data_IF_813207644925
#
_entry.id   IF_813207644925
#
_cell.length_a   1.000
_cell.length_b   1.000
_cell.length_c   1.000
_cell.angle_alpha   90.00
_cell.angle_beta   90.00
_cell.angle_gamma   90.00
#
_symmetry.space_group_name_H-M   'P 1'
#
loop_
_entity.id
_entity.type
_entity.pdbx_description
1 polymer ?
#
# COMPACT_ATOMS: atom_id res chain seq x y z
N UNK A 1 -2.96 -0.81 19.85
CA UNK A 1 -1.46 -1.22 19.71
C UNK A 1 -1.61 -1.71 18.66
N UNK A 2 -0.88 -1.28 17.28
CA UNK A 2 -0.68 -2.10 16.00
C UNK A 2 0.06 -3.23 16.24
N UNK A 3 -0.40 -4.52 16.52
CA UNK A 3 0.27 -5.74 16.92
C UNK A 3 1.33 -5.66 15.74
N UNK A 4 2.87 -6.14 15.99
CA UNK A 4 4.10 -6.16 15.26
C UNK A 4 3.89 -7.68 15.02
N UNK A 5 3.97 -8.02 13.36
CA UNK A 5 4.17 -9.33 12.73
C UNK A 5 5.40 -10.14 13.86
N UNK A 6 4.52 -11.26 14.16
CA UNK A 6 5.37 -12.49 14.46
C UNK A 6 6.08 -13.09 13.01
N UNK A 7 7.12 -12.93 12.82
CA UNK A 7 7.77 -13.82 11.72
C UNK A 7 8.38 -15.37 11.48
N UNK A 8 7.95 -15.72 11.10
CA UNK A 8 8.55 -17.74 11.24
C UNK A 8 9.22 -17.46 9.99
N UNK A 9 10.23 -18.75 9.73
CA UNK A 9 11.24 -18.58 8.55
C UNK A 9 11.39 -20.81 8.30
N UNK A 10 11.49 -20.90 7.13
CA UNK A 10 11.68 -21.75 6.69
C UNK A 10 12.99 -21.85 5.73
N UNK A 11 14.07 -22.99 6.46
CA UNK A 11 15.36 -22.40 5.80
C UNK A 11 15.48 -23.70 4.94
N UNK A 12 15.70 -24.33 3.97
CA UNK A 12 16.18 -25.24 3.34
C UNK A 12 17.33 -25.15 2.03
N UNK A 13 17.59 -26.31 1.17
CA UNK A 13 18.77 -25.77 0.48
C UNK A 13 17.78 -25.72 -0.97
N UNK A 14 16.51 -26.31 -1.20
CA UNK A 14 15.47 -25.72 -2.31
C UNK A 14 14.82 -24.79 -1.60
N UNK A 15 14.20 -24.48 -0.75
CA UNK A 15 13.59 -23.39 0.03
C UNK A 15 14.16 -22.18 0.79
N UNK A 16 13.77 -20.71 0.87
CA UNK A 16 13.96 -19.80 2.26
C UNK A 16 12.48 -19.47 1.60
N UNK A 17 12.07 -19.17 2.55
CA UNK A 17 10.59 -18.92 2.55
C UNK A 17 10.44 -17.98 4.02
N UNK A 18 10.12 -16.45 4.42
CA UNK A 18 9.36 -15.75 5.43
C UNK A 18 8.30 -15.51 5.14
N UNK A 19 7.71 -15.40 6.47
CA UNK A 19 6.10 -15.21 6.30
C UNK A 19 5.62 -14.79 7.88
N UNK A 20 4.19 -14.72 7.91
CA UNK A 20 3.45 -14.12 9.11
C UNK A 20 2.28 -13.46 8.86
N UNK A 21 1.14 -13.67 10.08
CA UNK A 21 0.22 -12.95 10.23
C UNK A 21 0.22 -11.54 9.83
N UNK A 22 -0.51 -10.93 8.86
CA UNK A 22 -0.93 -9.55 9.09
C UNK A 22 -1.69 -9.20 9.62
N UNK A 23 -1.38 -8.79 10.76
CA UNK A 23 -2.44 -8.28 12.09
C UNK A 23 -3.49 -7.01 11.98
N UNK A 24 -3.31 -6.24 10.95
CA UNK A 24 -3.62 -5.12 10.53
C UNK A 24 -4.97 -5.16 9.74
N UNK A 25 -4.74 -6.56 8.66
CA UNK A 25 -5.40 -6.90 7.51
C UNK A 25 -6.50 -7.78 8.02
N UNK A 26 -5.70 -8.50 8.74
CA UNK A 26 -6.71 -9.40 10.14
C UNK A 26 -7.40 -8.58 10.45
N UNK A 27 -7.46 -7.41 11.32
CA UNK A 27 -8.30 -6.84 12.08
C UNK A 27 -9.28 -6.56 11.02
N UNK A 28 -8.80 -5.81 10.35
CA UNK A 28 -10.04 -4.69 8.81
C UNK A 28 -10.54 -5.88 8.29
N UNK A 29 -10.22 -7.01 7.83
CA UNK A 29 -10.91 -7.81 7.35
C UNK A 29 -12.02 -8.95 8.43
N UNK A 30 -11.74 -9.11 9.29
CA UNK A 30 -12.55 -9.83 10.38
C UNK A 30 -12.11 -11.81 10.20
N UNK A 31 -11.39 -11.72 9.50
CA UNK A 31 -10.37 -12.91 9.02
C UNK A 31 -9.02 -12.91 8.86
N UNK A 32 -7.80 -13.95 9.56
CA UNK A 32 -6.79 -14.06 9.03
C UNK A 32 -6.25 -14.47 7.83
N UNK A 33 -5.17 -12.90 7.73
CA UNK A 33 -4.44 -12.65 6.55
C UNK A 33 -3.34 -13.24 6.77
N UNK A 34 -2.74 -14.07 6.06
CA UNK A 34 -1.38 -14.38 6.04
C UNK A 34 -0.62 -13.54 4.61
N UNK A 35 0.58 -13.63 5.07
CA UNK A 35 2.01 -12.86 4.14
C UNK A 35 3.26 -13.79 3.94
N UNK A 36 3.77 -13.88 3.13
CA UNK A 36 4.81 -14.29 2.78
C UNK A 36 5.45 -13.35 1.87
N UNK A 37 6.44 -12.82 3.27
CA UNK A 37 7.55 -11.26 2.96
C UNK A 37 8.63 -11.40 1.93
N UNK A 38 9.25 -12.93 1.97
CA UNK A 38 10.11 -13.68 1.29
C UNK A 38 10.09 -14.64 1.05
N UNK A 39 10.21 -15.24 -0.80
CA UNK A 39 10.62 -16.26 -0.90
C UNK A 39 11.63 -16.89 -1.69
N UNK A 40 12.35 -17.53 -1.97
CA UNK A 40 13.66 -17.57 -2.98
C UNK A 40 13.68 -19.08 -2.69
N UNK A 41 13.64 -19.81 -4.27
CA UNK A 41 13.90 -21.02 -4.68
C UNK A 41 15.53 -21.23 -5.20
N UNK A 42 15.79 -22.26 -4.16
CA UNK A 42 16.99 -22.94 -4.52
C UNK A 42 17.34 -23.80 -5.55
N UNK A 43 18.22 -25.05 -4.76
CA UNK A 43 18.38 -25.84 -5.89
C UNK A 43 17.31 -27.36 -5.24
N UNK A 44 16.75 -27.97 -5.90
CA UNK A 44 15.84 -29.23 -6.03
C UNK A 44 14.37 -28.65 -6.32
N UNK A 45 13.56 -29.65 -5.42
CA UNK A 45 12.48 -29.61 -5.26
C UNK A 45 11.43 -28.91 -3.95
N UNK A 46 10.89 -27.68 -3.92
CA UNK A 46 10.85 -27.14 -2.57
C UNK A 46 9.48 -27.81 -2.02
N UNK A 47 8.58 -28.68 -2.91
CA UNK A 47 7.69 -29.21 -2.63
C UNK A 47 7.08 -29.41 -0.88
N UNK A 48 7.95 -30.58 -0.91
CA UNK A 48 7.96 -30.65 0.88
C UNK A 48 8.53 -29.88 1.65
N UNK A 49 9.20 -28.96 1.53
CA UNK A 49 9.40 -27.74 2.34
C UNK A 49 8.63 -26.39 2.54
N UNK A 50 8.02 -26.81 1.59
CA UNK A 50 6.38 -25.82 1.22
C UNK A 50 5.57 -26.32 2.40
N UNK A 51 5.48 -27.77 2.69
CA UNK A 51 4.21 -28.56 2.96
C UNK A 51 4.14 -27.37 5.36
N UNK A 52 5.14 -27.21 5.39
CA UNK A 52 5.00 -26.89 6.65
C UNK A 52 4.14 -25.49 7.08
N UNK A 53 4.76 -24.68 6.24
CA UNK A 53 4.24 -23.00 5.65
C UNK A 53 2.27 -23.74 5.43
N UNK A 54 2.23 -24.56 4.59
CA UNK A 54 0.34 -24.86 4.46
C UNK A 54 -0.16 -25.33 5.45
N UNK A 55 0.86 -26.02 6.49
CA UNK A 55 0.16 -26.63 7.38
C UNK A 55 -0.19 -25.57 8.42
N UNK A 56 0.33 -24.41 8.47
CA UNK A 56 0.57 -23.25 9.45
C UNK A 56 -0.14 -22.52 8.92
N UNK A 57 -0.76 -22.49 7.75
CA UNK A 57 -1.58 -21.72 7.10
C UNK A 57 -2.92 -22.15 7.77
N UNK A 58 -2.90 -23.57 8.04
CA UNK A 58 -4.44 -24.17 8.03
C UNK A 58 -4.82 -24.41 9.28
N UNK A 59 -3.54 -24.58 10.48
CA UNK A 59 -3.78 -24.24 11.96
C UNK A 59 -4.25 -22.55 12.43
N UNK A 60 -3.78 -21.82 11.77
CA UNK A 60 -4.57 -20.23 11.29
C UNK A 60 -5.47 -19.99 11.25
N UNK A 61 -5.85 -20.70 10.27
CA UNK A 61 -7.89 -20.67 9.40
C UNK A 61 -7.09 -19.52 8.60
N UNK A 62 -5.69 -19.46 7.72
CA UNK A 62 -5.81 -17.95 6.96
C UNK A 62 -6.51 -18.28 5.96
N UNK A 63 -7.30 -17.40 5.57
CA UNK A 63 -8.19 -16.79 4.09
C UNK A 63 -7.90 -16.69 3.20
N UNK A 64 -6.50 -16.17 3.65
CA UNK A 64 -6.09 -15.28 2.36
C UNK A 64 -4.78 -15.44 2.82
N UNK A 65 -3.59 -15.70 1.99
CA UNK A 65 -2.36 -15.44 1.84
C UNK A 65 -2.01 -14.25 0.53
N UNK A 66 -1.22 -13.13 0.82
CA UNK A 66 -0.57 -12.69 0.02
C UNK A 66 0.98 -12.38 -0.16
N UNK A 67 1.40 -12.35 -1.50
CA UNK A 67 2.90 -12.62 -1.92
C UNK A 67 3.09 -11.40 -2.68
N UNK A 68 4.18 -10.49 -2.57
CA UNK A 68 5.03 -9.80 -3.13
C UNK A 68 5.91 -9.95 -3.93
N UNK A 69 6.13 -10.34 -4.97
CA UNK A 69 7.58 -10.63 -5.77
C UNK A 69 8.33 -9.30 -6.90
N UNK A 70 9.54 -9.18 -6.64
CA UNK A 70 10.11 -8.17 -7.69
C UNK A 70 9.97 -9.20 -8.98
N UNK A 71 9.29 -8.14 -10.01
CA UNK A 71 9.34 -8.57 -11.14
C UNK A 71 9.82 -9.25 -12.09
N UNK A 72 11.50 -9.55 -11.76
CA UNK A 72 12.34 -10.23 -12.25
C UNK A 72 12.37 -11.93 -11.26
N UNK A 73 11.58 -12.13 -10.50
CA UNK A 73 11.41 -13.23 -10.04
C UNK A 73 11.00 -13.95 -10.48
N UNK A 74 10.72 -14.64 -11.82
CA UNK A 74 9.59 -15.25 -12.53
C UNK A 74 9.36 -16.80 -12.39
N UNK A 75 10.69 -17.26 -11.50
CA UNK A 75 10.60 -18.85 -11.10
C UNK A 75 9.68 -19.09 -10.10
N UNK A 76 9.92 -18.20 -8.93
CA UNK A 76 9.23 -17.72 -8.08
C UNK A 76 7.51 -18.00 -8.15
N UNK A 77 7.46 -16.35 -9.36
CA UNK A 77 6.34 -16.39 -9.82
C UNK A 77 5.65 -17.63 -10.62
N UNK A 78 6.04 -18.68 -11.16
CA UNK A 78 5.66 -19.79 -12.05
C UNK A 78 5.52 -20.69 -10.65
N UNK A 79 6.30 -20.70 -9.57
CA UNK A 79 6.02 -21.85 -8.59
C UNK A 79 4.91 -21.78 -7.81
N UNK A 80 4.66 -20.83 -7.48
CA UNK A 80 3.17 -19.72 -6.79
C UNK A 80 2.10 -20.19 -7.53
N UNK A 81 2.35 -19.63 -8.55
CA UNK A 81 1.30 -20.57 -9.48
C UNK A 81 0.44 -21.60 -9.39
N UNK A 82 1.64 -22.45 -9.34
CA UNK A 82 1.70 -24.19 -9.45
C UNK A 82 1.17 -24.62 -8.25
N UNK A 83 1.15 -23.26 -7.15
CA UNK A 83 0.69 -23.71 -5.61
C UNK A 83 -0.77 -23.19 -5.45
N UNK A 84 -1.25 -22.54 -6.75
CA UNK A 84 -3.00 -21.89 -6.42
C UNK A 84 -2.84 -20.21 -6.10
N UNK A 85 -1.47 -19.61 -5.87
CA UNK A 85 -1.80 -18.05 -6.06
C UNK A 85 -1.95 -17.96 -7.28
N UNK A 86 -2.52 -17.07 -7.49
CA UNK A 86 -2.97 -15.87 -8.35
C UNK A 86 -1.91 -14.55 -8.72
N UNK A 87 -2.05 -14.32 -9.59
CA UNK A 87 -1.33 -12.94 -9.79
C UNK A 87 -3.05 -11.76 -10.08
N UNK A 88 -2.47 -10.75 -8.83
CA UNK A 88 -4.02 -9.65 -9.01
C UNK A 88 -3.26 -8.66 -9.52
N UNK A 89 -2.04 -8.10 -9.26
CA UNK A 89 -1.68 -6.94 -9.74
C UNK A 89 -0.12 -6.93 -10.12
N UNK A 90 0.53 -5.02 -10.37
CA UNK A 90 1.96 -5.13 -10.13
C UNK A 90 1.53 -3.61 -9.37
N UNK A 91 2.31 -3.48 -8.86
CA UNK A 91 2.66 -2.03 -7.86
C UNK A 91 4.47 -1.66 -8.44
N UNK A 92 4.35 -0.37 -8.57
CA UNK A 92 5.79 0.14 -8.47
C UNK A 92 5.91 1.23 -7.65
N UNK A 93 7.09 1.52 -7.18
CA UNK A 93 7.57 2.44 -6.19
C UNK A 93 8.11 4.05 -6.63
N UNK A 94 7.45 4.80 -6.85
CA UNK A 94 7.42 6.05 -7.30
C UNK A 94 8.22 6.89 -6.16
N UNK A 95 9.15 7.64 -6.92
CA UNK A 95 10.34 8.55 -5.50
C UNK A 95 10.32 9.46 -6.14
N UNK A 96 10.59 10.79 -5.71
CA UNK A 96 10.63 12.41 -6.22
C UNK A 96 12.20 12.34 -4.69
N UNK A 97 13.20 13.22 -5.26
CA UNK A 97 13.75 14.09 -4.63
C UNK A 97 13.62 15.29 -4.77
N UNK A 98 13.56 15.57 -3.48
CA UNK A 98 12.87 16.78 -3.09
C UNK A 98 14.06 18.22 -2.82
N UNK A 99 15.39 17.66 -3.58
CA UNK A 99 16.23 19.01 -3.40
C UNK A 99 16.40 19.29 -4.97
N UNK A 100 15.76 18.39 -5.87
CA UNK A 100 15.78 18.71 -7.01
C UNK A 100 14.17 19.97 -7.07
N UNK A 101 14.49 20.91 -8.53
CA UNK A 101 13.26 21.99 -8.45
C UNK A 101 12.19 20.78 -8.97
N UNK A 102 11.16 21.49 -8.57
CA UNK A 102 9.67 20.93 -9.14
C UNK A 102 9.03 21.92 -9.41
N UNK A 103 8.25 21.59 -10.33
CA UNK A 103 6.94 22.59 -10.84
C UNK A 103 6.29 23.89 -9.67
N UNK A 104 6.24 24.77 -9.59
CA UNK A 104 5.48 25.60 -8.72
C UNK A 104 3.91 25.28 -8.75
N UNK A 105 3.32 25.06 -7.62
CA UNK A 105 2.06 25.37 -7.74
C UNK A 105 1.38 26.38 -8.27
N UNK A 106 -0.07 26.65 -8.59
CA UNK A 106 -0.15 27.99 -9.42
C UNK A 106 -1.43 28.78 -8.14
N UNK A 107 -1.63 27.74 -7.50
CA UNK A 107 -2.38 27.81 -6.24
C UNK A 107 -2.03 27.69 -5.19
N UNK A 108 -2.06 28.04 -4.08
CA UNK A 108 -1.59 27.87 -2.94
C UNK A 108 -2.62 27.03 -1.69
N UNK A 109 -2.57 25.83 -2.05
CA UNK A 109 -3.06 25.56 -0.54
C UNK A 109 -2.87 25.14 0.66
N UNK A 110 -3.58 25.42 1.14
CA UNK A 110 -3.13 24.82 2.84
C UNK A 110 -3.32 23.23 3.22
N UNK A 111 -2.19 23.06 3.45
CA UNK A 111 -2.37 21.70 4.32
C UNK A 111 -2.14 21.51 5.45
N UNK A 112 -3.16 20.96 6.31
CA UNK A 112 -3.10 21.07 7.97
C UNK A 112 -3.65 19.03 8.53
N UNK A 113 -2.83 19.29 9.41
CA UNK A 113 -3.23 17.89 10.39
C UNK A 113 -4.81 17.84 10.34
N UNK A 114 -5.83 16.43 10.10
CA UNK A 114 -7.29 16.36 10.68
C UNK A 114 -7.36 16.56 12.07
N UNK A 115 -8.14 17.46 12.15
CA UNK A 115 -9.17 16.80 13.98
C UNK A 115 -9.78 15.70 13.81
N UNK A 116 -9.88 15.42 14.86
CA UNK A 116 -10.97 14.17 15.31
C UNK A 116 -12.65 14.18 14.42
N UNK A 117 -12.72 15.36 14.32
CA UNK A 117 -14.22 15.86 13.76
C UNK A 117 -13.96 15.39 12.23
N UNK A 118 -13.18 15.31 11.98
CA UNK A 118 -12.41 15.20 10.36
C UNK A 118 -12.11 13.54 9.96
N UNK A 119 -12.12 12.92 10.65
CA UNK A 119 -11.95 11.49 10.85
C UNK A 119 -12.68 10.65 9.83
N UNK A 120 -14.34 10.72 10.17
CA UNK A 120 -15.46 10.43 9.65
C UNK A 120 -15.59 10.36 8.21
N UNK A 121 -14.78 11.84 7.93
CA UNK A 121 -15.20 12.17 6.37
C UNK A 121 -13.93 11.66 5.64
N UNK A 122 -12.76 11.67 6.44
CA UNK A 122 -11.83 11.01 5.84
C UNK A 122 -12.00 9.73 5.62
N UNK A 123 -12.18 8.93 6.77
CA UNK A 123 -12.78 7.16 6.13
C UNK A 123 -13.55 7.47 5.19
N UNK A 124 -14.59 8.78 4.88
CA UNK A 124 -15.52 8.32 3.87
C UNK A 124 -14.71 8.31 2.66
N UNK A 125 -14.29 9.60 2.38
CA UNK A 125 -13.23 9.30 1.03
C UNK A 125 -12.29 8.23 1.06
N UNK A 126 -11.23 7.43 1.87
CA UNK A 126 -10.56 6.37 1.52
C UNK A 126 -11.48 5.03 0.88
N UNK A 127 -12.58 4.90 1.85
CA UNK A 127 -13.80 3.63 1.59
C UNK A 127 -13.73 3.57 0.10
N UNK A 128 -14.05 5.21 -0.73
CA UNK A 128 -14.60 5.01 -2.33
C UNK A 128 -13.51 5.63 -3.01
N UNK A 129 -12.21 6.14 -2.78
CA UNK A 129 -11.32 6.44 -3.51
C UNK A 129 -10.30 5.53 -4.00
N UNK A 130 -9.82 4.48 -3.32
CA UNK A 130 -9.19 3.40 -3.62
C UNK A 130 -9.51 2.26 -4.90
N UNK A 131 -10.04 2.57 -5.70
CA UNK A 131 -10.84 1.51 -6.75
C UNK A 131 -9.67 0.60 -7.62
N UNK A 132 -8.92 0.98 -7.26
CA UNK A 132 -7.57 0.03 -8.01
C UNK A 132 -6.51 -0.93 -7.28
N UNK A 133 -7.03 -1.26 -6.03
CA UNK A 133 -5.86 -1.86 -4.88
C UNK A 133 -6.29 -3.20 -5.09
N UNK A 134 -5.40 -4.20 -4.88
CA UNK A 134 -5.73 -5.72 -4.78
C UNK A 134 -6.70 -6.20 -4.05
N UNK A 135 -6.85 -5.82 -3.19
CA UNK A 135 -8.86 -6.45 -2.39
C UNK A 135 -9.54 -6.18 -3.38
N UNK A 136 -9.33 -5.34 -3.87
CA UNK A 136 -10.73 -4.88 -5.05
C UNK A 136 -10.82 -5.45 -6.23
N UNK A 137 -9.17 -5.63 -7.12
CA UNK A 137 -9.06 -6.13 -8.37
C UNK A 137 -8.99 -7.98 -8.21
N UNK A 138 -9.07 -8.31 -6.37
CA UNK A 138 -8.91 -9.78 -6.77
C UNK A 138 -10.32 -10.29 -6.89
N UNK A 139 -10.88 -11.30 -7.75
CA UNK A 139 -12.31 -11.60 -8.16
C UNK A 139 -12.94 -13.11 -7.21
N UNK A 140 -11.32 -13.32 -6.74
CA UNK A 140 -11.87 -13.92 -5.15
C UNK A 140 -12.66 -13.35 -3.66
N UNK A 141 -12.40 -12.10 -3.66
CA UNK A 141 -12.80 -11.34 -2.43
C UNK A 141 -14.17 -10.54 -3.04
N UNK A 142 -14.92 -10.47 -1.84
CA UNK A 142 -15.85 -9.17 -1.80
C UNK A 142 -15.08 -7.78 -1.95
N UNK A 143 -15.52 -7.29 -2.98
CA UNK A 143 -15.18 -5.16 -3.37
C UNK A 143 -15.74 -4.70 -1.40
N UNK A 144 -16.83 -5.65 -0.78
CA UNK A 144 -17.09 -4.36 0.44
C UNK A 144 -15.58 -4.75 1.51
N UNK A 145 -14.57 -5.83 1.20
CA UNK A 145 -13.61 -5.59 2.14
C UNK A 145 -12.14 -4.93 1.70
N UNK A 146 -12.80 -3.99 0.46
CA UNK A 146 -11.24 -3.18 -0.04
C UNK A 146 -11.91 -1.62 1.00
N UNK A 147 -13.11 -1.22 0.99
CA UNK A 147 -13.31 -0.31 1.65
C UNK A 147 -13.70 -0.45 2.99
N UNK A 148 -13.80 -1.56 4.03
CA UNK A 148 -13.58 -1.44 5.08
C UNK A 148 -11.95 -1.35 5.33
N UNK A 149 -11.07 -2.02 4.89
CA UNK A 149 -9.78 -1.87 4.99
C UNK A 149 -9.30 -0.46 4.82
N UNK A 150 -9.72 0.00 4.04
CA UNK A 150 -9.30 1.40 4.03
C UNK A 150 -10.04 2.46 4.95
N UNK A 151 -10.97 2.52 5.31
CA UNK A 151 -11.29 2.48 6.72
C UNK A 151 -10.21 2.60 7.85
N UNK A 152 -10.40 1.16 7.96
CA UNK A 152 -10.00 0.92 9.31
C UNK A 152 -8.04 1.55 9.14
N UNK A 153 -7.57 1.60 7.69
CA UNK A 153 -6.15 2.17 7.66
C UNK A 153 -6.11 3.01 7.97
N UNK A 154 -7.24 3.93 7.96
CA UNK A 154 -6.76 5.82 7.94
C UNK A 154 -7.16 5.88 9.51
N UNK A 155 -7.83 5.10 10.23
CA UNK A 155 -8.58 5.33 11.28
C UNK A 155 -6.85 4.82 12.39
N UNK A 156 -6.25 3.87 12.05
CA UNK A 156 -5.63 3.41 12.62
C UNK A 156 -3.89 3.65 12.44
N UNK A 157 -3.87 4.65 11.40
CA UNK A 157 -2.73 5.81 11.09
C UNK A 157 -3.24 7.39 12.19
N UNK A 158 -4.70 7.27 11.96
CA UNK A 158 -4.76 8.65 12.69
C UNK A 158 -4.02 8.57 14.31
N UNK A 159 -4.66 6.98 14.87
CA UNK A 159 -4.24 6.67 16.70
C UNK A 159 -2.72 6.57 16.56
N UNK A 160 -2.15 6.11 15.22
CA UNK A 160 -0.29 6.28 15.51
C UNK A 160 0.42 7.54 15.40
N UNK A 161 1.28 7.61 16.30
CA UNK A 161 2.18 8.71 16.38
C UNK A 161 3.56 8.77 15.30
N UNK A 162 3.68 7.38 15.01
CA UNK A 162 4.79 7.55 13.71
C UNK A 162 3.88 8.30 12.11
N UNK A 163 2.52 8.26 12.13
CA UNK A 163 1.94 8.67 10.74
C UNK A 163 1.20 10.27 11.36
N UNK A 164 1.27 10.96 10.11
CA UNK A 164 0.62 12.02 10.09
C UNK A 164 -0.65 12.02 9.13
N UNK A 165 -2.12 12.53 9.39
CA UNK A 165 -3.10 11.94 8.74
C UNK A 165 -3.33 13.65 8.21
N UNK A 166 -2.88 13.86 7.25
CA UNK A 166 -3.06 15.28 6.27
C UNK A 166 -4.32 15.62 5.56
N UNK A 167 -4.97 17.02 5.42
CA UNK A 167 -6.05 17.63 4.51
C UNK A 167 -5.89 18.48 4.03
N UNK A 168 -6.31 18.50 3.10
CA UNK A 168 -6.39 19.87 2.46
C UNK A 168 -8.12 20.11 1.71
N UNK A 169 -8.16 21.57 2.45
CA UNK A 169 -10.32 22.34 2.36
C UNK A 169 -10.28 23.19 1.10
N UNK A 170 -11.16 22.88 0.24
CA UNK A 170 -11.61 24.15 -0.21
C UNK A 170 -13.04 24.12 0.06
N UNK A 171 -13.16 25.91 0.27
CA UNK A 171 -14.48 25.92 0.54
C UNK A 171 -15.15 25.61 2.00
N UNK A 172 -14.22 25.28 2.43
CA UNK A 172 -14.81 24.38 3.71
C UNK A 172 -14.94 22.94 3.92
N UNK A 173 -14.47 22.20 2.93
CA UNK A 173 -14.48 20.81 3.17
C UNK A 173 -13.34 20.55 2.36
N UNK A 174 -13.27 19.20 2.79
CA UNK A 174 -12.24 18.39 2.48
C UNK A 174 -12.24 17.83 1.07
N UNK A 175 -11.43 18.38 0.75
CA UNK A 175 -10.76 18.46 -0.91
C UNK A 175 -9.97 16.43 -1.24
N UNK A 176 -9.40 16.10 -0.12
CA UNK A 176 -8.47 15.57 -0.55
C UNK A 176 -7.14 15.03 1.37
N UNK A 177 -6.86 13.87 1.05
CA UNK A 177 -6.06 13.40 2.45
C UNK A 177 -4.44 13.35 1.90
N UNK A 178 -3.66 12.86 3.04
CA UNK A 178 -2.46 12.54 2.93
C UNK A 178 -2.38 11.33 3.80
N UNK A 179 -1.65 10.02 4.24
CA UNK A 179 -1.42 9.36 5.50
C UNK A 179 0.28 9.46 5.35
N UNK A 180 1.17 9.87 6.22
CA UNK A 180 2.21 10.49 5.72
C UNK A 180 3.35 9.88 6.76
N UNK A 181 3.83 9.00 7.09
CA UNK A 181 4.99 8.38 7.71
C UNK A 181 6.40 8.66 7.33
N UNK A 182 6.74 10.04 7.94
CA UNK A 182 8.06 10.88 8.11
C UNK A 182 8.95 9.53 8.80
N UNK A 183 9.98 9.43 7.60
CA UNK A 183 11.10 8.22 8.12
C UNK A 183 12.35 8.99 8.53
N UNK A 184 13.09 7.94 9.47
CA UNK A 184 14.55 9.10 9.93
C UNK A 184 15.53 9.11 8.98
N UNK A 185 15.90 8.78 7.39
CA UNK A 185 16.41 9.03 6.51
C UNK A 185 16.13 10.32 5.71
N UNK A 186 15.05 10.98 6.26
CA UNK A 186 14.66 12.15 5.56
C UNK A 186 13.40 12.04 4.31
N UNK A 187 13.15 10.43 4.31
CA UNK A 187 11.92 10.19 3.12
C UNK A 187 10.54 10.80 4.35
N UNK A 188 9.66 11.30 3.39
CA UNK A 188 8.10 10.59 3.80
C UNK A 188 7.76 9.82 2.84
N UNK A 189 7.45 9.06 3.77
CA UNK A 189 6.64 8.00 3.06
C UNK A 189 5.17 8.11 2.46
N UNK A 190 4.26 8.46 1.34
CA UNK A 190 2.96 8.03 1.39
C UNK A 190 2.23 6.99 1.37
N UNK A 191 1.53 6.59 2.45
CA UNK A 191 0.72 5.44 2.71
C UNK A 191 -0.52 4.97 1.55
N UNK A 192 -0.97 6.55 2.00
CA UNK A 192 -2.62 6.33 1.53
C UNK A 192 -2.37 8.01 0.67
N UNK A 193 -3.06 8.16 -0.54
CA UNK A 193 -2.98 9.87 -0.77
C UNK A 193 -4.38 9.91 -1.74
N UNK A 194 -5.44 10.91 -1.67
CA UNK A 194 -6.60 10.70 -2.32
C UNK A 194 -7.39 11.99 -2.25
N UNK A 195 -8.03 12.11 -3.74
CA UNK A 195 -8.58 13.66 -3.79
C UNK A 195 -10.52 12.94 -3.34
N UNK A 196 -11.00 13.95 -2.66
CA UNK A 196 -12.41 13.42 -2.62
C UNK A 196 -13.15 13.43 -3.52
N UNK A 197 -14.42 12.40 -4.43
CA UNK A 197 -14.67 12.68 -5.16
C UNK A 197 -15.67 13.83 -6.09
N UNK A 198 -15.83 14.65 -5.03
CA UNK A 198 -16.88 16.03 -5.64
C UNK A 198 -15.47 17.01 -6.10
N UNK A 199 -14.53 16.52 -6.11
CA UNK A 199 -13.32 17.32 -6.06
C UNK A 199 -12.06 16.80 -7.57
N UNK A 200 -12.94 15.93 -7.70
CA UNK A 200 -11.98 15.04 -8.96
C UNK A 200 -12.37 15.41 -10.06
N UNK A 201 -11.36 15.26 -11.45
CA UNK A 201 -11.32 16.06 -12.72
C UNK A 201 -11.87 17.75 -12.80
N UNK A 202 -11.36 17.95 -11.88
CA UNK A 202 -11.26 19.67 -11.47
C UNK A 202 -9.66 20.22 -11.80
N UNK A 203 -8.70 19.31 -12.50
CA UNK A 203 -7.56 19.90 -11.61
C UNK A 203 -6.53 19.62 -10.54
N UNK A 204 -7.26 19.55 -9.58
CA UNK A 204 -7.06 20.26 -7.83
C UNK A 204 -5.93 19.02 -7.79
N UNK A 205 -6.02 17.83 -8.58
CA UNK A 205 -5.23 17.05 -8.06
C UNK A 205 -3.31 17.50 -7.95
N UNK A 206 -3.15 17.99 -8.82
CA UNK A 206 -1.78 18.84 -9.50
C UNK A 206 -1.32 19.72 -8.23
N UNK A 207 -2.45 20.45 -8.17
CA UNK A 207 -2.52 21.46 -7.07
C UNK A 207 -2.03 20.95 -5.93
N UNK A 208 -3.06 19.87 -5.16
CA UNK A 208 -2.89 18.91 -3.88
C UNK A 208 -1.45 18.83 -4.04
N UNK A 209 -0.71 17.29 -4.82
CA UNK A 209 0.43 17.19 -4.50
C UNK A 209 1.60 18.05 -4.37
N UNK A 210 1.27 19.15 -5.66
CA UNK A 210 2.64 20.23 -5.07
C UNK A 210 2.54 21.39 -3.93
N UNK A 211 1.07 21.14 -3.50
CA UNK A 211 1.40 21.59 -1.80
C UNK A 211 1.99 20.63 -0.82
N UNK A 212 1.50 19.60 -1.41
CA UNK A 212 2.05 18.65 0.08
C UNK A 212 3.52 18.51 -0.51
N UNK A 213 4.05 18.75 -1.15
CA UNK A 213 5.87 18.31 -1.77
C UNK A 213 6.36 19.69 -1.22
N UNK A 214 5.44 20.89 -1.09
CA UNK A 214 6.21 22.02 -0.62
C UNK A 214 6.23 22.11 0.53
N UNK A 215 5.02 21.39 1.68
CA UNK A 215 5.34 21.38 2.75
C UNK A 215 6.43 20.53 3.25
N UNK A 216 6.56 19.25 2.33
CA UNK A 216 7.90 18.50 3.03
C UNK A 216 8.85 19.05 2.65
N UNK A 217 9.28 20.20 1.52
CA UNK A 217 10.32 21.09 1.07
C UNK A 217 11.08 21.86 2.84
N UNK A 218 9.70 22.14 2.87
CA UNK A 218 9.94 22.93 4.27
C UNK A 218 9.83 22.69 5.51
N UNK A 219 9.33 21.13 5.91
CA UNK A 219 10.05 20.48 7.17
C UNK A 219 11.26 19.90 6.68
N UNK A 220 12.03 19.99 5.82
CA UNK A 220 13.51 19.55 5.21
C UNK A 220 13.31 17.92 4.92
N UNK A 221 12.25 17.71 4.33
CA UNK A 221 12.25 16.31 4.16
C UNK A 221 13.17 16.21 2.58
N UNK A 222 14.09 15.73 2.25
CA UNK A 222 15.03 15.00 1.28
C UNK A 222 14.19 14.34 -0.03
N UNK A 223 13.24 13.30 0.28
CA UNK A 223 12.72 12.58 -0.76
C UNK A 223 11.32 12.72 0.00
N UNK A 224 9.98 11.92 -1.03
CA UNK A 224 8.85 11.53 -1.16
C UNK A 224 9.21 9.66 -1.97
N UNK A 225 8.47 9.24 -1.21
CA UNK A 225 7.99 7.64 -1.55
C UNK A 225 6.72 7.11 -1.58
N UNK A 226 6.07 6.24 -2.30
CA UNK A 226 5.22 5.62 -2.08
C UNK A 226 5.14 4.68 -3.22
N UNK A 227 3.83 3.43 -2.82
CA UNK A 227 3.68 2.37 -3.68
C UNK A 227 2.57 2.85 -4.37
N UNK A 228 2.06 2.59 -5.71
CA UNK A 228 1.05 3.06 -6.46
C UNK A 228 0.82 1.51 -7.25
N UNK A 229 -0.39 0.99 -8.02
CA UNK A 229 -0.50 -0.01 -8.42
C UNK A 229 -0.76 0.38 -10.02
N UNK A 230 -0.11 -0.09 -10.92
CA UNK A 230 -0.12 -0.28 -12.37
C UNK A 230 -1.48 -0.02 -12.72
N UNK A 231 -2.58 -0.59 -12.50
CA UNK A 231 -3.82 -0.13 -12.24
C UNK A 231 -4.02 1.63 -12.99
N UNK A 232 -3.85 2.14 -11.74
CA UNK A 232 -3.57 3.35 -11.45
C UNK A 232 -3.04 4.66 -12.33
N UNK A 233 -3.30 4.29 -13.55
CA UNK A 233 -2.56 5.31 -14.73
C UNK A 233 -2.80 6.57 -14.65
N UNK A 234 -4.23 7.42 -14.29
CA UNK A 234 -4.06 8.59 -13.88
C UNK A 234 -3.24 8.96 -12.95
N UNK A 235 -2.86 8.56 -11.30
CA UNK A 235 -1.66 8.97 -10.42
C UNK A 235 -0.76 8.89 -11.11
N UNK A 236 -0.19 7.34 -11.47
CA UNK A 236 1.11 7.61 -12.91
C UNK A 236 1.81 8.42 -13.88
N UNK A 237 0.51 8.94 -14.13
CA UNK A 237 0.78 10.26 -15.29
C UNK A 237 0.81 11.37 -14.65
N UNK A 238 0.79 11.70 -12.98
CA UNK A 238 0.44 12.75 -12.78
C UNK A 238 2.06 12.53 -11.78
N UNK A 239 2.27 11.55 -11.24
CA UNK A 239 3.40 11.24 -10.64
C UNK A 239 4.43 11.80 -11.50
N UNK A 240 4.63 10.83 -12.87
CA UNK A 240 5.47 11.32 -13.73
C UNK A 240 5.43 13.05 -14.43
N UNK A 241 4.53 13.56 -14.08
CA UNK A 241 4.25 14.58 -14.59
C UNK A 241 5.21 16.05 -13.67
N UNK A 242 4.99 15.20 -12.28
CA UNK A 242 6.02 15.94 -11.07
C UNK A 242 7.40 15.65 -10.61
N UNK A 243 7.78 14.72 -11.66
CA UNK A 243 8.94 14.55 -11.68
C UNK A 243 9.33 13.05 -10.60
N UNK A 244 8.53 12.40 -10.64
CA UNK A 244 9.11 10.88 -10.05
C UNK A 244 9.72 10.43 -11.05
N UNK A 245 10.46 9.47 -10.17
CA UNK A 245 11.43 8.12 -10.96
C UNK A 245 10.75 7.35 -10.28
N UNK A 246 10.29 5.94 -11.33
CA UNK A 246 9.46 4.60 -11.22
C UNK A 246 10.73 3.74 -10.84
N UNK A 247 11.30 2.96 -9.53
CA UNK A 247 11.87 1.93 -9.60
C UNK A 247 11.00 0.81 -9.36
N UNK A 248 11.83 -0.58 -9.39
CA UNK A 248 11.50 -1.31 -9.47
C UNK A 248 9.79 -2.12 -9.22
N UNK A 249 9.15 -2.98 -10.00
CA UNK A 249 7.89 -2.86 -10.21
C UNK A 249 7.84 -4.33 -9.23
N UNK A 250 6.97 -4.66 -8.76
CA UNK A 250 6.42 -5.77 -7.95
C UNK A 250 5.06 -6.81 -8.16
N UNK A 251 5.27 -7.83 -8.04
CA UNK A 251 3.81 -8.53 -8.82
C UNK A 251 3.75 -9.20 -7.31
N UNK A 252 2.06 -8.75 -7.24
CA UNK A 252 1.26 -9.32 -5.67
C UNK A 252 0.69 -10.12 -6.86
N UNK A 253 0.81 -11.87 -5.38
CA UNK A 253 -0.39 -12.82 -6.01
C UNK A 253 -1.39 -12.87 -4.56
N UNK A 254 -1.89 -13.33 -4.87
CA UNK A 254 -2.93 -13.98 -3.23
C UNK A 254 -3.11 -15.61 -3.48
N UNK A 255 -3.57 -16.43 -2.40
CA UNK A 255 -4.16 -17.47 -2.37
C UNK A 255 -5.35 -17.16 -1.50
N UNK A 256 -6.29 -17.77 -1.64
CA UNK A 256 -7.64 -17.88 -1.09
C UNK A 256 -7.81 -19.21 -0.70
N UNK A 257 -7.63 -20.48 -1.22
CA UNK A 257 -7.74 -22.02 -1.48
C UNK A 257 -6.36 -22.18 -0.80
N UNK A 258 -6.05 -22.50 0.01
CA UNK A 258 -4.81 -23.03 0.80
C UNK A 258 -5.30 -24.37 1.01
N UNK A 259 -4.24 -25.16 0.07
CA UNK A 259 -4.30 -26.84 0.39
C UNK A 259 -3.74 -27.52 0.84
#
# INVERSE_FOLDING_TARGET
MNATPEYRQIESPALRLTYCVVPWDTEALGFCVAQISRIELGTGDPTADFEPFEEWCRQEAARLVSCRLPQGRLRESAWLESRGFRFIEMVCRPKLDLRQPTPSAAVALAIAPIAASDLAVVEGIAAIAFSTGRFLLDPALNGGLSAQRYRHWVRTSFANPQHQVLKAEIDGAIAGFFVVEPRGDGTAYWHLTAIAPGFQNRGIGKALWLAMLARHRQAGMLAVETTVSMHNTAVLNLYARLGFRFSSAEMTFHCTDIR
#
